data_IF_535451211891
#
_entry.id   IF_535451211891
#
_cell.length_a   1.000
_cell.length_b   1.000
_cell.length_c   1.000
_cell.angle_alpha   90.00
_cell.angle_beta   90.00
_cell.angle_gamma   90.00
#
_symmetry.space_group_name_H-M   'P 1'
#
loop_
_entity.id
_entity.type
_entity.pdbx_description
1 polymer ?
#
# COMPACT_ATOMS: atom_id res chain seq x y z
N UNK A 1 38.08 -3.82 59.36
CA UNK A 1 38.78 -2.34 58.74
C UNK A 1 38.72 -3.02 56.86
N UNK A 2 40.02 -3.72 56.80
CA UNK A 2 40.41 -4.12 54.98
C UNK A 2 39.21 -4.76 54.48
N UNK A 3 37.96 -5.53 55.04
CA UNK A 3 37.15 -6.07 54.51
C UNK A 3 36.22 -4.84 53.74
N UNK A 4 36.08 -3.97 54.78
CA UNK A 4 35.06 -2.63 54.99
C UNK A 4 35.52 -1.67 53.71
N UNK A 5 36.68 -1.74 53.62
CA UNK A 5 37.37 -0.92 52.68
C UNK A 5 37.23 -1.61 51.28
N UNK A 6 37.32 -2.56 50.90
CA UNK A 6 37.16 -3.54 50.01
C UNK A 6 35.74 -3.03 49.34
N UNK A 7 34.55 -3.18 50.36
CA UNK A 7 33.44 -2.88 49.77
C UNK A 7 32.83 -1.84 49.33
N UNK A 8 33.40 -0.35 49.89
CA UNK A 8 33.42 0.99 49.44
C UNK A 8 34.14 1.01 48.26
N UNK A 9 35.43 0.30 47.56
CA UNK A 9 35.78 0.19 46.72
C UNK A 9 35.29 -0.09 45.45
N UNK A 10 34.37 -1.46 45.56
CA UNK A 10 33.80 -1.58 44.73
C UNK A 10 32.70 -1.47 44.71
N UNK A 11 32.11 -0.59 45.40
CA UNK A 11 30.91 0.10 45.24
C UNK A 11 31.27 1.63 44.17
N UNK A 12 32.44 1.95 44.74
CA UNK A 12 32.69 3.30 43.73
C UNK A 12 33.66 3.06 42.45
N UNK A 13 33.65 1.71 41.77
CA UNK A 13 33.87 1.14 40.87
C UNK A 13 32.83 1.46 40.02
N UNK A 14 31.68 0.57 40.76
CA UNK A 14 30.33 0.38 39.73
C UNK A 14 29.33 1.28 39.36
N UNK A 15 29.81 2.74 40.09
CA UNK A 15 29.35 3.99 40.00
C UNK A 15 29.72 4.80 39.04
N UNK A 16 31.06 4.45 38.78
CA UNK A 16 32.06 4.88 37.54
C UNK A 16 31.57 4.39 36.88
N UNK A 17 31.18 3.07 36.29
CA UNK A 17 30.76 2.35 34.97
C UNK A 17 29.33 3.22 34.17
N UNK A 18 28.63 3.48 35.02
CA UNK A 18 27.35 4.33 34.86
C UNK A 18 27.51 5.44 34.04
N UNK A 19 28.91 6.17 34.10
CA UNK A 19 28.80 7.34 33.67
C UNK A 19 29.37 7.41 31.97
N UNK A 20 30.24 6.54 31.39
CA UNK A 20 30.77 6.42 30.20
C UNK A 20 29.77 6.11 28.98
N UNK A 21 27.96 5.66 29.80
CA UNK A 21 27.24 5.91 28.18
C UNK A 21 26.73 6.72 28.41
N UNK A 22 27.29 7.78 29.02
CA UNK A 22 26.35 9.89 28.10
C UNK A 22 26.79 10.09 27.17
N UNK A 23 27.82 9.67 26.92
CA UNK A 23 28.16 10.40 25.25
C UNK A 23 27.34 10.32 24.83
N UNK A 24 26.76 11.57 24.40
CA UNK A 24 25.57 11.99 23.15
C UNK A 24 26.04 11.44 22.04
N UNK A 25 25.77 10.47 20.87
CA UNK A 25 26.27 10.46 19.89
C UNK A 25 26.16 11.48 18.64
N UNK A 26 27.63 11.84 18.44
CA UNK A 26 27.88 13.09 17.42
C UNK A 26 26.99 12.90 16.17
N UNK A 27 26.69 13.95 15.66
CA UNK A 27 25.90 14.01 14.54
C UNK A 27 26.49 13.70 13.56
N UNK A 28 26.53 12.44 12.82
CA UNK A 28 27.47 12.26 12.09
C UNK A 28 26.58 12.50 10.57
N UNK A 29 27.01 11.83 9.18
CA UNK A 29 26.23 12.20 7.86
C UNK A 29 25.32 10.81 8.02
N UNK A 30 25.35 9.88 8.61
CA UNK A 30 24.86 8.17 9.15
C UNK A 30 23.46 9.20 9.18
N UNK A 31 23.54 9.80 10.19
CA UNK A 31 22.09 10.27 10.88
C UNK A 31 21.06 10.66 10.21
N UNK A 32 21.51 11.01 9.18
CA UNK A 32 20.30 11.72 7.88
C UNK A 32 19.62 10.73 7.45
N UNK A 33 20.16 9.79 7.02
CA UNK A 33 19.35 8.41 6.85
C UNK A 33 18.13 7.97 7.76
N UNK A 34 18.12 8.37 9.08
CA UNK A 34 17.02 7.67 10.17
C UNK A 34 16.25 9.33 9.78
N UNK A 35 16.35 9.95 9.64
CA UNK A 35 15.54 11.64 9.72
C UNK A 35 14.11 11.00 8.57
N UNK A 36 13.14 11.10 9.22
CA UNK A 36 11.58 10.93 8.80
C UNK A 36 11.49 12.18 8.50
N UNK A 37 10.45 12.41 7.60
CA UNK A 37 9.91 13.78 6.80
C UNK A 37 8.60 12.88 7.52
N UNK A 38 7.44 14.02 7.96
CA UNK A 38 5.91 14.09 7.97
C UNK A 38 5.68 14.98 6.63
N UNK A 39 5.06 14.04 5.78
CA UNK A 39 3.92 14.64 4.67
C UNK A 39 2.75 14.01 4.88
N UNK A 40 1.56 14.77 3.30
CA UNK A 40 0.29 14.82 3.71
C UNK A 40 -0.31 14.38 4.81
N UNK A 41 -0.29 15.47 5.94
CA UNK A 41 -1.04 15.47 6.88
C UNK A 41 -2.38 15.90 6.12
N UNK A 42 -3.27 15.14 6.88
CA UNK A 42 -4.52 15.40 6.58
C UNK A 42 -5.74 15.19 7.85
N UNK A 43 -6.96 15.78 7.89
CA UNK A 43 -7.47 15.50 8.87
C UNK A 43 -8.98 15.21 7.98
N UNK A 44 -9.92 14.35 9.04
CA UNK A 44 -11.10 13.39 8.27
C UNK A 44 -12.23 14.86 8.43
N UNK A 45 -13.18 14.49 7.94
CA UNK A 45 -14.47 16.00 7.87
C UNK A 45 -14.96 16.18 9.34
N UNK A 46 -14.90 15.24 10.14
CA UNK A 46 -15.68 15.68 11.41
C UNK A 46 -14.24 15.78 12.15
N UNK A 47 -12.94 15.37 11.91
CA UNK A 47 -12.24 15.95 12.89
C UNK A 47 -12.00 14.44 14.18
N UNK A 48 -12.54 13.50 13.48
CA UNK A 48 -12.35 12.24 14.89
C UNK A 48 -10.54 11.16 14.75
N UNK A 49 -10.16 11.71 13.18
CA UNK A 49 -9.26 11.07 12.81
C UNK A 49 -7.79 11.92 12.31
N UNK A 50 -6.74 11.88 12.58
CA UNK A 50 -5.95 12.16 11.98
C UNK A 50 -5.07 11.30 11.32
N UNK A 51 -4.52 11.58 9.87
CA UNK A 51 -3.59 10.93 9.13
C UNK A 51 -2.24 11.96 8.35
N UNK A 52 -1.12 11.12 8.53
CA UNK A 52 -0.15 11.32 8.28
C UNK A 52 0.87 10.30 7.49
N UNK A 53 2.06 10.96 6.50
CA UNK A 53 2.64 9.69 5.81
C UNK A 53 3.87 10.16 6.54
N UNK A 54 4.51 9.39 6.97
CA UNK A 54 5.61 9.16 7.69
C UNK A 54 6.48 8.54 6.44
N UNK A 55 7.83 9.70 5.78
CA UNK A 55 8.36 9.08 4.80
C UNK A 55 10.40 9.10 5.34
N UNK A 56 10.88 8.25 5.23
CA UNK A 56 12.65 8.39 5.03
C UNK A 56 13.06 8.94 3.85
N UNK A 57 14.47 9.17 4.18
CA UNK A 57 15.05 9.77 3.22
C UNK A 57 15.25 8.78 1.57
N UNK A 58 15.34 7.78 2.35
CA UNK A 58 15.29 6.57 1.03
C UNK A 58 14.97 5.00 2.16
N UNK A 59 13.87 4.97 1.08
CA UNK A 59 13.11 3.63 1.07
C UNK A 59 11.32 3.60 1.38
N UNK A 60 10.59 3.20 2.42
CA UNK A 60 9.09 2.59 2.11
C UNK A 60 8.92 3.76 3.29
N UNK A 61 8.21 4.62 3.09
CA UNK A 61 7.01 5.21 4.16
C UNK A 61 6.03 4.35 5.05
N UNK A 62 5.76 4.94 5.73
CA UNK A 62 4.82 4.40 7.05
C UNK A 62 3.65 5.13 7.00
N UNK A 63 2.48 4.92 6.32
CA UNK A 63 0.86 5.86 6.84
C UNK A 63 0.66 5.89 8.10
N UNK A 64 0.03 6.60 9.07
CA UNK A 64 -0.07 6.72 10.21
C UNK A 64 -2.02 6.97 10.49
N UNK A 65 -2.47 6.53 10.68
CA UNK A 65 -3.96 6.64 11.31
C UNK A 65 -3.99 7.07 12.55
N UNK A 66 -4.84 7.66 12.99
CA UNK A 66 -4.82 8.55 14.47
C UNK A 66 -5.93 8.55 14.91
N UNK A 67 -6.64 7.83 15.67
CA UNK A 67 -7.67 8.23 16.40
C UNK A 67 -7.64 9.17 17.37
N UNK A 68 -8.78 10.79 17.04
CA UNK A 68 -8.23 11.86 18.01
C UNK A 68 -8.57 11.26 19.42
N UNK A 69 -9.83 10.79 20.03
CA UNK A 69 -10.71 10.59 20.78
C UNK A 69 -10.17 9.47 21.25
N UNK A 70 -9.66 8.39 21.15
CA UNK A 70 -9.03 6.93 21.39
C UNK A 70 -7.67 6.95 21.82
N UNK A 71 -7.02 8.17 21.11
CA UNK A 71 -5.60 8.03 20.89
C UNK A 71 -4.77 6.81 20.22
N UNK A 72 -5.86 5.85 19.76
CA UNK A 72 -5.43 4.33 19.29
C UNK A 72 -4.98 5.22 17.44
N UNK A 73 -3.68 4.25 17.52
CA UNK A 73 -2.84 4.26 16.43
C UNK A 73 -2.73 3.22 15.40
N UNK A 74 -3.16 3.01 13.79
CA UNK A 74 -2.80 2.50 12.70
C UNK A 74 -2.05 2.99 12.26
N UNK A 75 -0.91 1.66 12.41
CA UNK A 75 0.20 2.02 10.81
C UNK A 75 0.37 1.03 9.58
N UNK A 76 -0.02 1.63 8.17
CA UNK A 76 -0.38 0.97 7.21
C UNK A 76 1.52 1.12 6.60
N UNK A 77 1.96 -0.17 6.51
CA UNK A 77 3.48 -0.22 5.40
C UNK A 77 3.37 0.28 4.43
N UNK A 78 3.88 0.83 3.53
CA UNK A 78 3.92 1.69 1.95
C UNK A 78 2.87 2.29 1.71
N UNK A 79 1.65 3.14 2.65
CA UNK A 79 0.57 3.03 2.18
C UNK A 79 0.74 4.65 1.81
N UNK A 80 -0.01 5.20 0.84
CA UNK A 80 0.26 6.37 0.27
C UNK A 80 -1.32 7.19 0.26
N UNK A 81 -1.70 8.21 -0.44
CA UNK A 81 -2.78 8.59 -1.06
C UNK A 81 -3.98 8.77 -0.02
N UNK A 82 -3.85 8.93 0.98
CA UNK A 82 -5.02 8.61 2.05
C UNK A 82 -6.05 9.64 2.10
N UNK A 83 -7.75 8.82 1.73
CA UNK A 83 -8.96 9.76 1.47
C UNK A 83 -10.05 8.94 2.54
N UNK A 84 -10.49 10.00 3.36
CA UNK A 84 -12.19 9.77 4.30
C UNK A 84 -13.03 9.46 3.50
N UNK A 85 -14.18 8.59 4.03
CA UNK A 85 -15.46 9.20 3.45
C UNK A 85 -15.79 10.17 4.20
N UNK A 86 -17.00 10.48 3.61
CA UNK A 86 -17.62 12.11 4.11
C UNK A 86 -18.07 11.56 5.65
N UNK A 87 -18.64 10.47 6.15
CA UNK A 87 -19.14 9.91 7.41
C UNK A 87 -18.33 9.39 8.09
N UNK A 88 -16.62 8.96 7.73
CA UNK A 88 -15.65 8.53 8.17
C UNK A 88 -15.60 7.40 8.06
N UNK A 89 -16.79 6.80 7.60
CA UNK A 89 -16.74 4.60 7.81
C UNK A 89 -15.55 4.04 7.45
N UNK A 90 -15.18 5.04 6.53
CA UNK A 90 -14.23 3.94 5.26
C UNK A 90 -13.29 5.07 5.14
N UNK A 91 -11.72 4.32 5.60
CA UNK A 91 -10.60 4.88 5.05
C UNK A 91 -9.69 4.25 3.59
N UNK A 92 -9.60 4.90 2.78
CA UNK A 92 -8.98 4.30 1.97
C UNK A 92 -7.66 4.96 1.53
N UNK A 93 -6.60 4.25 0.87
CA UNK A 93 -5.18 4.41 0.32
C UNK A 93 -4.81 3.35 0.13
N UNK A 94 -3.52 3.53 -0.91
CA UNK A 94 -3.06 3.17 -1.53
C UNK A 94 -1.79 2.36 -0.88
N UNK A 95 -1.36 1.43 -1.23
CA UNK A 95 -0.07 0.55 -1.03
C UNK A 95 0.74 0.16 -2.29
N UNK A 96 1.88 0.97 -2.55
CA UNK A 96 3.00 0.74 -3.06
C UNK A 96 3.29 -0.35 -2.96
N UNK A 97 3.87 -1.02 -4.66
CA UNK A 97 4.74 -2.15 -4.08
C UNK A 97 6.54 -1.28 -3.52
N UNK A 98 7.03 -2.18 -2.89
CA UNK A 98 8.22 -2.24 -1.99
C UNK A 98 9.37 -1.29 -2.69
N UNK A 99 10.25 -0.65 -2.48
CA UNK A 99 11.42 0.71 -3.15
C UNK A 99 12.06 0.11 -3.61
N UNK A 100 12.56 -1.51 -2.92
CA UNK A 100 13.59 -2.00 -3.41
C UNK A 100 13.32 -2.99 -4.77
N UNK A 101 11.59 -3.70 -4.86
CA UNK A 101 11.07 -4.12 -5.86
C UNK A 101 11.22 -2.91 -7.23
N UNK A 102 10.99 -2.06 -7.06
CA UNK A 102 10.59 -0.96 -8.28
C UNK A 102 11.91 -0.45 -8.61
N UNK A 103 13.29 -0.69 -7.86
CA UNK A 103 14.81 0.17 -7.81
C UNK A 103 15.07 -1.01 -8.97
N UNK A 104 14.78 -2.48 -8.71
CA UNK A 104 15.28 -3.50 -9.17
C UNK A 104 14.40 -3.39 -10.76
N UNK A 105 13.36 -3.36 -10.56
CA UNK A 105 12.75 -3.08 -12.50
C UNK A 105 13.12 -1.71 -12.86
N UNK A 106 13.45 -0.95 -12.47
CA UNK A 106 13.93 0.45 -13.10
C UNK A 106 15.67 -0.17 -13.63
N UNK A 107 16.63 -0.51 -12.09
CA UNK A 107 17.89 -1.07 -12.97
C UNK A 107 17.88 -1.84 -13.97
N UNK A 108 16.65 -2.76 -14.15
CA UNK A 108 16.52 -3.97 -15.14
C UNK A 108 15.76 -3.18 -16.49
N UNK A 109 15.80 -1.77 -16.59
CA UNK A 109 14.87 -1.37 -17.40
C UNK A 109 13.93 -2.04 -18.21
N UNK A 110 12.79 -2.73 -17.05
CA UNK A 110 12.05 -3.28 -17.53
C UNK A 110 10.74 -1.98 -17.58
N UNK A 111 10.03 -2.46 -18.88
CA UNK A 111 8.67 -1.47 -19.16
C UNK A 111 7.91 -1.48 -18.03
N UNK A 112 7.59 0.25 -18.22
CA UNK A 112 6.32 0.27 -17.09
C UNK A 112 5.37 -0.20 -16.48
N UNK A 113 4.67 -0.91 -18.13
CA UNK A 113 3.29 -1.58 -18.14
C UNK A 113 3.37 -2.61 -17.79
N UNK A 114 5.01 -3.65 -17.25
CA UNK A 114 5.01 -4.92 -16.51
C UNK A 114 5.63 -4.59 -15.05
N UNK A 115 5.47 -3.46 -14.39
CA UNK A 115 5.45 -3.25 -13.29
C UNK A 115 4.94 -3.89 -12.28
N UNK A 116 5.17 -4.45 -11.48
CA UNK A 116 3.92 -4.54 -9.71
C UNK A 116 3.06 -3.30 -9.55
N UNK A 117 1.97 -3.47 -9.75
CA UNK A 117 0.64 -2.44 -9.70
C UNK A 117 0.38 -2.74 -8.42
N UNK A 118 0.04 -0.65 -8.16
CA UNK A 118 -0.11 -1.01 -6.42
C UNK A 118 -1.39 -1.23 -5.84
N UNK A 119 -1.51 -1.36 -4.73
CA UNK A 119 -3.11 -2.28 -4.67
C UNK A 119 -3.43 -1.49 -3.32
N UNK A 120 -4.91 -1.67 -3.34
CA UNK A 120 -5.84 -0.54 -2.93
C UNK A 120 -5.92 -1.27 -1.47
N UNK A 121 -6.05 -0.41 -0.30
CA UNK A 121 -6.71 -0.82 0.76
C UNK A 121 -7.46 0.02 1.51
N UNK A 122 -8.93 -0.85 2.06
CA UNK A 122 -9.97 -0.23 2.26
C UNK A 122 -9.80 -0.59 3.43
N UNK A 123 -9.92 0.37 4.98
CA UNK A 123 -9.89 0.03 6.38
C UNK A 123 -11.69 0.64 6.68
N UNK A 124 -12.27 -0.15 7.56
CA UNK A 124 -13.22 0.03 7.90
C UNK A 124 -12.97 0.39 9.22
N UNK A 125 -13.33 1.61 9.54
CA UNK A 125 -12.90 2.64 11.33
C UNK A 125 -13.88 1.48 12.29
N UNK A 126 -15.00 1.52 11.86
CA UNK A 126 -16.19 1.37 13.26
C UNK A 126 -15.88 -0.15 13.37
N UNK A 127 -15.32 -1.26 12.49
CA UNK A 127 -14.93 -2.77 12.30
C UNK A 127 -13.84 -2.66 12.60
N UNK A 128 -12.56 -2.10 12.46
CA UNK A 128 -11.07 -2.30 12.70
C UNK A 128 -10.95 -3.59 11.65
N UNK A 129 -10.72 -3.17 10.40
CA UNK A 129 -10.89 -4.47 9.51
C UNK A 129 -10.62 -3.77 7.95
N UNK A 130 -9.66 -4.62 7.96
CA UNK A 130 -8.53 -4.30 6.45
C UNK A 130 -8.90 -5.47 5.65
N UNK A 131 -9.61 -4.70 4.29
CA UNK A 131 -8.88 -5.44 3.16
C UNK A 131 -8.08 -4.65 1.89
N UNK A 132 -7.75 -5.63 1.24
CA UNK A 132 -6.46 -5.06 0.36
C UNK A 132 -6.63 -5.75 -1.13
N UNK A 133 -7.39 -5.25 -1.92
CA UNK A 133 -7.55 -5.51 -3.45
C UNK A 133 -6.22 -5.13 -4.17
N UNK A 134 -5.60 -6.19 -4.64
CA UNK A 134 -4.59 -6.31 -5.84
C UNK A 134 -4.70 -5.39 -7.21
N UNK A 135 -3.86 -5.12 -7.73
CA UNK A 135 -3.99 -4.68 -9.12
C UNK A 135 -4.47 -3.32 -9.33
N UNK A 136 -4.40 -2.62 -8.31
CA UNK A 136 -5.28 -1.45 -8.38
C UNK A 136 -4.61 -0.13 -9.82
N UNK A 137 -5.32 -0.19 -10.66
CA UNK A 137 -5.01 1.25 -11.74
C UNK A 137 -5.94 2.43 -11.38
N UNK A 138 -6.87 3.09 -10.98
CA UNK A 138 -7.59 4.16 -10.57
C UNK A 138 -8.25 3.81 -9.40
N UNK A 139 -8.97 4.64 -8.59
CA UNK A 139 -10.07 4.90 -7.54
C UNK A 139 -10.41 6.02 -7.44
N UNK A 140 -11.56 6.44 -7.29
CA UNK A 140 -12.42 7.69 -6.76
C UNK A 140 -13.06 7.25 -5.45
N UNK A 141 -12.93 8.65 -4.38
CA UNK A 141 -14.31 8.39 -3.65
C UNK A 141 -15.35 9.70 -4.57
N UNK A 142 -16.68 8.91 -3.52
CA UNK A 142 -17.99 10.29 -3.90
C UNK A 142 -17.59 11.40 -3.06
N UNK A 143 -17.46 12.57 -3.49
CA UNK A 143 -17.41 13.93 -2.63
C UNK A 143 -19.06 13.94 -1.94
N UNK A 144 -19.98 13.37 -2.05
CA UNK A 144 -21.29 13.40 -1.26
C UNK A 144 -21.43 11.89 -1.42
N UNK A 145 -21.52 11.35 0.20
CA UNK A 145 -22.02 9.47 0.19
C UNK A 145 -20.88 8.81 0.59
N UNK A 146 -21.17 7.36 0.42
CA UNK A 146 -20.48 6.49 0.79
C UNK A 146 -20.25 5.41 -0.33
N UNK A 147 -19.89 6.28 -1.42
CA UNK A 147 -19.58 5.47 -2.42
C UNK A 147 -18.06 5.18 -2.93
N UNK A 148 -17.71 3.52 -3.08
CA UNK A 148 -16.20 3.87 -3.58
C UNK A 148 -16.29 3.59 -4.76
N UNK A 149 -15.28 3.59 -5.91
CA UNK A 149 -15.58 3.05 -7.17
C UNK A 149 -14.09 3.35 -7.54
N UNK A 150 -13.44 1.65 -8.07
CA UNK A 150 -11.97 1.53 -8.40
C UNK A 150 -12.08 0.73 -9.13
N UNK A 151 -10.77 0.51 -10.22
CA UNK A 151 -10.98 0.01 -11.22
C UNK A 151 -9.19 -0.80 -10.94
N UNK A 152 -9.48 -2.45 -11.10
CA UNK A 152 -8.62 -3.52 -10.84
C UNK A 152 -8.19 -3.84 -12.57
N UNK A 153 -6.94 -4.17 -12.71
CA UNK A 153 -7.02 -5.16 -13.93
C UNK A 153 -6.47 -6.65 -13.32
N UNK A 154 -7.88 -7.45 -13.77
CA UNK A 154 -7.50 -8.93 -13.39
C UNK A 154 -7.27 -9.37 -14.53
N UNK A 155 -6.18 -10.49 -14.10
CA UNK A 155 -5.57 -10.83 -15.44
C UNK A 155 -7.09 -12.21 -15.11
N UNK A 156 -6.89 -12.56 -16.68
CA UNK A 156 -8.13 -13.28 -17.18
C UNK A 156 -8.05 -14.59 -15.82
N UNK A 157 -9.28 -14.89 -15.49
CA UNK A 157 -8.14 -16.11 -14.59
C UNK A 157 -9.77 -17.08 -15.71
N UNK A 158 -7.85 -18.28 -15.91
CA UNK A 158 -7.89 -19.04 -16.42
C UNK A 158 -9.20 -20.15 -15.45
N UNK A 159 -10.26 -20.37 -16.50
CA UNK A 159 -11.28 -21.56 -15.35
C UNK A 159 -10.01 -22.60 -14.69
N UNK A 160 -10.04 -22.30 -13.65
CA UNK A 160 -9.24 -23.90 -12.82
C UNK A 160 -10.32 -24.78 -13.38
N UNK A 161 -9.50 -25.58 -14.28
CA UNK A 161 -10.17 -26.91 -14.36
C UNK A 161 -10.15 -27.65 -12.97
N UNK A 162 -11.01 -27.98 -12.25
CA UNK A 162 -11.53 -29.16 -12.08
C UNK A 162 -11.48 -29.93 -12.34
N UNK A 163 -10.40 -31.23 -12.27
CA UNK A 163 -10.15 -32.48 -12.96
C UNK A 163 -11.11 -33.46 -12.78
N UNK A 164 -12.46 -33.41 -13.07
CA UNK A 164 -13.53 -34.03 -13.38
C UNK A 164 -12.96 -35.40 -14.45
N UNK A 165 -12.80 -36.35 -14.38
CA UNK A 165 -13.27 -37.33 -15.22
C UNK A 165 -13.71 -37.74 -15.95
N UNK A 166 -13.61 -36.97 -17.20
CA UNK A 166 -14.86 -37.14 -18.54
C UNK A 166 -13.80 -37.90 -19.40
N UNK A 167 -13.63 -39.13 -19.21
CA UNK A 167 -12.78 -39.83 -20.81
C UNK A 167 -14.36 -39.62 -21.72
N UNK A 168 -13.66 -38.91 -22.59
CA UNK A 168 -14.29 -38.62 -24.04
C UNK A 168 -13.25 -38.72 -25.01
N UNK A 169 -13.25 -39.76 -25.37
CA UNK A 169 -12.84 -40.30 -26.72
C UNK A 169 -13.25 -39.84 -27.89
N UNK A 170 -11.65 -39.85 -28.77
CA UNK A 170 -11.63 -38.29 -29.93
C UNK A 170 -12.02 -39.19 -31.08
N UNK A 171 -13.43 -38.05 -31.60
CA UNK A 171 -13.86 -37.89 -32.61
C UNK A 171 -13.19 -37.23 -33.34
N UNK A 172 -11.94 -37.34 -33.87
CA UNK A 172 -11.20 -37.04 -35.31
C UNK A 172 -12.98 -36.46 -36.14
N UNK A 173 -13.04 -35.37 -36.25
CA UNK A 173 -14.13 -34.75 -37.86
C UNK A 173 -13.39 -33.10 -37.63
N UNK A 174 -13.43 -32.25 -38.29
CA UNK A 174 -12.85 -32.53 -40.06
C UNK A 174 -12.40 -30.59 -40.28
N UNK A 175 -11.60 -30.56 -40.86
CA UNK A 175 -11.59 -29.11 -41.43
C UNK A 175 -12.15 -28.82 -41.81
N UNK A 176 -13.02 -27.44 -41.65
CA UNK A 176 -14.06 -26.76 -42.79
C UNK A 176 -12.98 -25.12 -42.10
N UNK A 177 -12.46 -24.68 -42.81
CA UNK A 177 -12.42 -23.14 -43.40
C UNK A 177 -13.51 -22.63 -43.71
N UNK A 178 -13.89 -21.45 -42.54
CA UNK A 178 -15.18 -20.57 -42.81
C UNK A 178 -14.93 -18.92 -43.32
N UNK A 179 -14.61 -18.24 -44.60
CA UNK A 179 -14.12 -17.55 -44.96
C UNK A 179 -14.60 -16.13 -43.55
N UNK A 180 -13.11 -15.76 -43.67
CA UNK A 180 -13.25 -14.69 -42.82
C UNK A 180 -13.70 -13.02 -43.48
N UNK A 181 -14.49 -12.46 -42.94
CA UNK A 181 -15.16 -10.91 -43.91
C UNK A 181 -14.66 -9.94 -43.29
N UNK A 182 -14.15 -8.87 -44.02
CA UNK A 182 -13.19 -7.95 -43.68
C UNK A 182 -14.12 -6.39 -42.96
N UNK A 183 -13.36 -5.92 -42.16
CA UNK A 183 -13.50 -5.31 -40.65
C UNK A 183 -14.57 -3.94 -41.72
N UNK A 184 -15.18 -3.52 -42.87
CA UNK A 184 -14.87 -2.18 -43.26
C UNK A 184 -16.85 -1.99 -43.70
N UNK A 185 -17.56 -3.70 -43.39
CA UNK A 185 -18.73 -3.09 -43.61
C UNK A 185 -19.63 -2.93 -42.77
N UNK A 186 -19.60 -2.32 -41.32
CA UNK A 186 -20.89 -2.04 -40.91
C UNK A 186 -20.41 0.04 -40.68
N UNK A 187 -20.65 0.43 -41.91
CA UNK A 187 -21.84 1.12 -42.12
C UNK A 187 -22.32 2.23 -40.95
N UNK A 188 -21.53 3.47 -41.12
CA UNK A 188 -22.54 4.69 -41.21
C UNK A 188 -23.96 4.83 -41.38
N UNK A 189 -24.54 5.24 -40.04
CA UNK A 189 -25.55 6.13 -40.26
C UNK A 189 -25.36 7.53 -39.85
N UNK A 190 -26.21 8.46 -40.22
CA UNK A 190 -26.71 9.98 -40.24
C UNK A 190 -27.37 10.33 -38.94
N UNK A 191 -26.38 11.46 -38.59
CA UNK A 191 -26.60 12.89 -37.95
C UNK A 191 -28.54 13.10 -38.07
N UNK A 192 -29.36 13.42 -37.90
CA UNK A 192 -30.56 13.84 -37.41
C UNK A 192 -30.77 14.93 -36.20
N UNK A 193 -31.02 16.05 -36.21
CA UNK A 193 -31.05 17.37 -35.00
C UNK A 193 -33.02 17.45 -35.05
N UNK A 194 -33.08 18.13 -33.81
CA UNK A 194 -34.18 19.10 -33.92
C UNK A 194 -35.20 17.85 -33.81
N UNK A 195 -36.36 18.31 -32.18
CA UNK A 195 -36.62 19.11 -31.61
C UNK A 195 -36.79 19.23 -29.72
#
# INVERSE_FOLDING_TARGET
>A
MLKILILILSSLILTFKSQLFAQKEIINHTVYNDWKSLKNVKISPQGNFTTYLTQPHRGDGVLMLFNNESHKKHLFERGKDAYFSQKEDVFVFTITPGFDTLRSLELNKVEKKKWVKDTLGIFWTAKDSLIKEPHLLNFKIAKNGNHLLYLVDRPDEKPTQKNGDFSRKKRKKTRLKAKETPWWYKISFQVTQLN
#
